data_IF_094692409298
#
_entry.id   IF_094692409298
#
_cell.length_a   1.000
_cell.length_b   1.000
_cell.length_c   1.000
_cell.angle_alpha   90.00
_cell.angle_beta   90.00
_cell.angle_gamma   90.00
#
_symmetry.space_group_name_H-M   'P 1'
#
loop_
_entity.id
_entity.type
_entity.pdbx_description
1 polymer ?
#
# COMPACT_ATOMS: atom_id res chain seq x y z
N UNK A 1 17.98 22.65 -35.81
CA UNK A 1 18.34 21.31 -34.73
C UNK A 1 16.82 21.23 -34.13
N UNK A 2 16.09 21.94 -33.61
CA UNK A 2 14.94 21.45 -32.68
C UNK A 2 14.02 21.34 -33.31
N UNK A 3 13.59 21.55 -34.80
CA UNK A 3 12.41 20.75 -35.38
C UNK A 3 12.79 19.39 -35.63
N UNK A 4 14.48 19.09 -36.62
CA UNK A 4 14.42 17.85 -36.73
C UNK A 4 14.36 16.63 -35.66
N UNK A 5 14.54 17.11 -34.21
CA UNK A 5 14.66 16.33 -32.96
C UNK A 5 12.88 16.11 -32.81
N UNK A 6 12.60 17.36 -33.21
CA UNK A 6 11.22 17.24 -32.31
C UNK A 6 10.43 16.18 -33.60
N UNK A 7 10.89 16.48 -35.10
CA UNK A 7 10.01 15.21 -35.90
C UNK A 7 10.70 13.66 -35.65
N UNK A 8 11.69 13.60 -35.39
CA UNK A 8 12.11 12.38 -35.04
C UNK A 8 11.88 11.53 -33.91
N UNK A 9 11.30 12.29 -33.11
CA UNK A 9 10.69 12.13 -31.64
C UNK A 9 9.46 11.90 -31.83
N UNK A 10 8.71 12.43 -32.57
CA UNK A 10 7.13 11.86 -33.16
C UNK A 10 6.78 10.79 -33.73
N UNK A 11 7.73 10.64 -34.70
CA UNK A 11 7.78 10.32 -36.07
C UNK A 11 8.61 8.53 -35.24
N UNK A 12 9.15 8.52 -34.53
CA UNK A 12 9.67 6.91 -33.84
C UNK A 12 9.23 7.15 -32.46
N UNK A 13 7.99 7.75 -32.28
CA UNK A 13 7.73 8.02 -30.30
C UNK A 13 7.52 5.75 -29.68
N UNK A 14 6.69 5.30 -31.00
CA UNK A 14 6.65 4.24 -30.25
C UNK A 14 8.21 3.41 -29.99
N UNK A 15 9.25 3.47 -30.89
CA UNK A 15 10.59 3.10 -30.45
C UNK A 15 11.13 3.29 -29.42
N UNK A 16 10.70 4.85 -29.38
CA UNK A 16 11.40 5.65 -27.95
C UNK A 16 10.77 5.31 -26.64
N UNK A 17 9.40 5.41 -26.91
CA UNK A 17 8.42 4.72 -25.49
C UNK A 17 9.09 3.40 -25.26
N UNK A 18 9.36 2.11 -26.29
CA UNK A 18 9.69 0.85 -26.06
C UNK A 18 11.28 1.20 -25.59
N UNK A 19 11.85 1.48 -25.95
CA UNK A 19 13.31 1.86 -25.34
C UNK A 19 13.35 2.37 -24.05
N UNK A 20 12.49 3.34 -23.68
CA UNK A 20 12.65 4.33 -22.29
C UNK A 20 12.24 2.84 -21.22
N UNK A 21 10.72 2.15 -21.73
CA UNK A 21 10.15 1.15 -21.08
C UNK A 21 10.96 0.06 -20.74
N UNK A 22 11.84 -0.10 -21.45
CA UNK A 22 12.84 -1.69 -21.75
C UNK A 22 13.83 -1.24 -20.47
N UNK A 23 14.42 -0.12 -20.76
CA UNK A 23 15.14 0.62 -19.72
C UNK A 23 14.97 0.81 -18.26
N UNK A 24 13.40 0.85 -17.61
CA UNK A 24 12.99 1.09 -16.23
C UNK A 24 12.76 -0.42 -16.20
N UNK A 25 12.07 -1.40 -17.13
CA UNK A 25 12.35 -2.60 -16.56
C UNK A 25 13.75 -2.99 -16.30
N UNK A 26 14.93 -2.98 -17.06
CA UNK A 26 15.87 -3.06 -16.46
C UNK A 26 16.58 -2.61 -15.17
N UNK A 27 16.23 -1.21 -15.17
CA UNK A 27 16.42 -0.71 -13.67
C UNK A 27 15.31 -1.05 -12.78
N UNK A 28 14.30 -1.30 -12.90
CA UNK A 28 13.38 -1.80 -12.07
C UNK A 28 14.16 -2.31 -10.71
N UNK A 29 14.79 -3.30 -10.43
CA UNK A 29 15.75 -3.71 -9.39
C UNK A 29 16.44 -2.60 -8.53
N UNK A 30 16.64 -1.97 -9.66
CA UNK A 30 17.47 -0.82 -8.33
C UNK A 30 16.86 -0.16 -8.62
N UNK A 31 15.65 0.70 -8.49
CA UNK A 31 14.54 2.19 -8.29
C UNK A 31 13.74 1.20 -6.91
N UNK A 32 13.85 -0.32 -7.01
CA UNK A 32 13.09 -1.40 -5.95
C UNK A 32 13.70 -1.29 -4.46
N UNK A 33 14.76 -1.45 -4.87
CA UNK A 33 16.07 -1.56 -4.25
C UNK A 33 16.21 0.07 -2.70
N UNK A 34 16.40 0.92 -3.86
CA UNK A 34 16.52 2.02 -3.48
C UNK A 34 15.10 2.39 -2.57
N UNK A 35 14.13 2.45 -2.77
CA UNK A 35 12.80 2.51 -2.14
C UNK A 35 12.77 1.76 -1.33
N UNK A 36 13.35 0.37 -1.26
CA UNK A 36 13.48 -0.44 -0.25
C UNK A 36 14.48 0.25 1.71
N UNK A 37 15.79 0.59 0.84
CA UNK A 37 16.73 1.43 1.66
C UNK A 37 16.25 2.68 2.06
N UNK A 38 15.23 3.39 1.21
CA UNK A 38 14.48 4.73 1.88
C UNK A 38 13.78 4.30 3.13
N UNK A 39 12.73 3.60 3.23
CA UNK A 39 11.40 2.62 3.85
C UNK A 39 12.21 2.17 5.14
N UNK A 40 13.73 1.41 5.03
CA UNK A 40 14.48 0.47 5.99
C UNK A 40 16.05 1.96 6.61
N UNK A 41 15.33 2.58 6.24
CA UNK A 41 16.67 3.88 6.82
C UNK A 41 16.35 4.18 8.12
N UNK A 42 14.95 4.62 8.67
CA UNK A 42 14.52 4.92 9.49
C UNK A 42 14.67 3.95 10.97
N UNK A 43 14.60 2.70 10.31
CA UNK A 43 14.43 1.56 11.30
C UNK A 43 15.94 1.65 11.48
N UNK A 44 16.79 1.23 10.54
CA UNK A 44 18.56 0.87 10.93
C UNK A 44 18.99 1.77 11.82
N UNK A 45 18.40 3.58 11.37
CA UNK A 45 18.94 4.60 12.33
C UNK A 45 18.46 4.10 14.03
N UNK A 46 17.57 3.68 13.92
CA UNK A 46 17.04 3.10 15.53
C UNK A 46 18.00 2.05 16.26
N UNK A 47 18.15 1.50 15.43
CA UNK A 47 18.88 0.07 15.78
C UNK A 47 20.27 0.21 16.05
N UNK A 48 21.21 1.38 15.32
CA UNK A 48 22.17 1.88 14.99
C UNK A 48 22.26 2.42 16.34
N UNK A 49 21.72 3.24 17.05
CA UNK A 49 21.42 3.97 18.06
C UNK A 49 21.33 3.37 19.43
N UNK A 50 20.32 2.28 19.31
CA UNK A 50 20.62 0.84 20.27
C UNK A 50 21.88 0.34 20.63
N UNK A 51 22.51 0.20 19.40
CA UNK A 51 24.01 -0.55 19.57
C UNK A 51 24.72 0.40 19.84
N UNK A 52 24.37 1.86 19.78
CA UNK A 52 25.58 3.20 20.10
C UNK A 52 25.86 2.54 22.16
N UNK A 53 24.63 2.44 22.50
CA UNK A 53 24.34 1.95 23.83
C UNK A 53 25.07 0.99 24.54
N UNK A 54 25.49 0.16 23.82
CA UNK A 54 26.07 -1.40 24.48
C UNK A 54 27.62 -0.46 24.28
N UNK A 55 28.08 -0.66 25.56
CA UNK A 55 29.68 -0.36 26.03
C UNK A 55 30.72 -1.42 25.45
N UNK A 56 31.08 -2.34 24.50
CA UNK A 56 31.73 -2.91 23.75
C UNK A 56 32.21 -2.74 22.45
N UNK A 57 33.82 -1.64 22.81
CA UNK A 57 34.42 -1.35 21.64
C UNK A 57 34.18 -1.83 20.21
N UNK A 58 34.02 -2.95 19.91
CA UNK A 58 33.82 -3.39 18.89
C UNK A 58 32.71 -3.54 17.89
N UNK A 59 31.57 -3.56 18.74
CA UNK A 59 30.28 -3.06 18.45
C UNK A 59 30.11 -1.45 18.01
N UNK A 60 30.86 -0.54 18.54
CA UNK A 60 30.81 0.80 18.64
C UNK A 60 31.83 0.80 16.97
N UNK A 61 32.28 0.31 16.85
CA UNK A 61 32.87 0.38 15.47
C UNK A 61 32.90 -0.24 14.32
N UNK A 62 31.83 -1.08 14.48
CA UNK A 62 31.11 -1.97 13.55
C UNK A 62 29.60 -1.48 13.38
N UNK A 63 29.23 -0.26 14.27
CA UNK A 63 27.74 0.03 14.47
C UNK A 63 26.55 -0.19 13.20
N UNK A 64 27.52 0.35 12.10
CA UNK A 64 26.77 0.70 11.02
C UNK A 64 26.32 -0.61 10.21
N UNK A 65 27.09 -1.34 9.63
CA UNK A 65 27.15 -2.49 8.94
C UNK A 65 26.24 -3.81 10.29
N UNK A 66 26.59 -3.50 11.89
CA UNK A 66 26.01 -4.78 12.02
C UNK A 66 24.61 -4.06 12.60
N UNK A 67 23.95 -2.86 12.67
CA UNK A 67 22.46 -2.35 12.71
C UNK A 67 22.08 -2.92 10.91
N UNK A 68 22.77 -2.91 10.06
CA UNK A 68 21.87 -3.41 8.71
C UNK A 68 22.45 -4.69 8.69
N UNK A 69 22.97 -5.68 9.28
CA UNK A 69 22.95 -6.73 9.02
C UNK A 69 21.74 -7.05 10.17
N UNK A 70 21.33 -6.87 11.39
CA UNK A 70 20.56 -6.94 12.87
C UNK A 70 19.00 -6.58 11.59
N UNK A 71 18.57 -5.34 11.11
CA UNK A 71 17.69 -5.40 10.66
C UNK A 71 17.09 -6.01 9.40
N UNK A 72 18.23 -6.80 8.49
CA UNK A 72 17.78 -7.63 7.75
C UNK A 72 17.84 -9.52 8.34
N UNK A 73 18.78 -9.53 9.45
CA UNK A 73 17.62 -10.86 10.08
C UNK A 73 16.43 -10.76 10.17
N UNK A 74 16.70 -9.30 11.20
CA UNK A 74 14.72 -9.04 11.36
C UNK A 74 13.96 -9.13 10.43
N UNK A 75 14.20 -9.13 9.37
CA UNK A 75 13.10 -9.33 8.06
C UNK A 75 12.71 -10.00 7.53
N UNK A 76 14.00 -10.81 7.73
CA UNK A 76 14.02 -12.69 7.63
C UNK A 76 13.60 -13.62 8.46
N UNK A 77 13.79 -13.08 9.62
CA UNK A 77 12.78 -13.62 10.47
C UNK A 77 11.23 -13.64 10.90
N UNK A 78 11.21 -12.51 10.28
CA UNK A 78 9.37 -11.98 10.00
C UNK A 78 9.05 -12.54 8.92
N UNK A 79 9.96 -12.32 8.06
CA UNK A 79 9.23 -13.15 6.68
C UNK A 79 9.53 -14.88 6.65
N UNK A 80 10.57 -15.37 7.58
CA UNK A 80 10.20 -16.75 7.31
C UNK A 80 8.70 -17.58 8.87
N UNK A 81 8.48 -16.22 9.50
CA UNK A 81 7.54 -16.21 9.98
C UNK A 81 5.96 -16.53 9.69
N UNK A 82 5.82 -15.20 8.69
CA UNK A 82 5.05 -15.23 7.57
C UNK A 82 4.89 -16.41 6.88
N UNK A 83 5.52 -16.90 6.00
CA UNK A 83 5.79 -18.16 5.60
C UNK A 83 5.13 -19.33 6.54
N UNK A 84 5.53 -19.72 7.72
CA UNK A 84 5.31 -20.48 8.60
C UNK A 84 3.79 -20.91 8.69
N UNK A 85 3.60 -19.18 9.60
CA UNK A 85 2.37 -19.18 10.02
C UNK A 85 1.38 -18.49 9.58
N UNK A 86 1.29 -17.23 8.32
CA UNK A 86 0.25 -16.58 7.98
C UNK A 86 -0.17 -17.55 6.48
N UNK A 87 0.83 -17.90 6.10
CA UNK A 87 0.69 -17.94 4.46
C UNK A 87 -0.44 -19.99 4.87
N UNK A 88 -0.05 -20.82 5.47
CA UNK A 88 -0.81 -21.87 5.54
C UNK A 88 -2.00 -21.28 6.53
N UNK A 89 -1.91 -20.77 7.10
CA UNK A 89 -3.46 -20.10 8.06
C UNK A 89 -4.28 -19.72 6.53
N UNK A 90 -3.96 -18.69 5.78
CA UNK A 90 -4.37 -18.24 4.60
C UNK A 90 -5.21 -19.58 3.71
N UNK A 91 -4.12 -20.23 3.26
CA UNK A 91 -4.55 -21.32 2.54
C UNK A 91 -5.55 -22.52 3.32
N UNK A 92 -5.32 -22.35 4.76
CA UNK A 92 -6.44 -23.14 5.21
C UNK A 92 -8.00 -22.50 5.22
N UNK A 93 -7.58 -21.18 5.61
CA UNK A 93 -8.66 -20.42 5.45
C UNK A 93 -9.70 -20.57 4.23
N UNK A 94 -8.72 -20.21 3.28
CA UNK A 94 -9.62 -20.35 1.24
C UNK A 94 -10.24 -21.71 1.65
N UNK A 95 -9.66 -22.69 1.67
CA UNK A 95 -10.19 -24.35 1.34
C UNK A 95 -11.37 -24.49 2.41
N UNK A 96 -11.32 -24.01 3.94
CA UNK A 96 -12.42 -24.37 4.37
C UNK A 96 -13.71 -23.07 4.35
N UNK A 97 -13.07 -22.16 3.55
CA UNK A 97 -14.39 -21.22 2.60
C UNK A 97 -14.95 -21.92 1.48
N UNK A 98 -14.05 -22.71 0.40
CA UNK A 98 -14.23 -23.21 -0.16
C UNK A 98 -15.68 -24.74 -0.13
N UNK A 99 -14.88 -25.40 1.04
CA UNK A 99 -15.45 -26.32 1.61
C UNK A 99 -17.01 -25.74 1.87
N UNK A 100 -17.11 -24.75 2.54
CA UNK A 100 -18.79 -23.70 3.01
C UNK A 100 -19.23 -23.39 1.85
N UNK A 101 -18.95 -23.13 0.63
CA UNK A 101 -19.83 -22.55 -0.31
C UNK A 101 -21.17 -23.48 -1.04
N UNK A 102 -21.09 -24.90 -0.62
CA UNK A 102 -22.23 -25.54 -0.96
C UNK A 102 -23.35 -25.64 0.02
N UNK A 103 -22.92 -25.33 1.47
CA UNK A 103 -23.65 -24.79 2.46
C UNK A 103 -24.41 -23.61 2.60
N UNK A 104 -23.47 -22.65 2.29
CA UNK A 104 -24.31 -21.30 1.31
C UNK A 104 -25.19 -21.21 0.86
N UNK A 105 -25.24 -21.53 -0.45
CA UNK A 105 -25.92 -22.28 -1.86
C UNK A 105 -27.09 -22.47 -1.13
N UNK A 106 -27.04 -23.94 -0.35
CA UNK A 106 -28.35 -24.50 0.31
C UNK A 106 -28.97 -23.56 1.19
N UNK A 107 -28.01 -22.54 2.11
CA UNK A 107 -28.53 -21.64 2.86
C UNK A 107 -29.70 -20.74 2.20
N UNK A 108 -29.06 -20.16 0.99
CA UNK A 108 -29.24 -18.74 0.31
C UNK A 108 -30.33 -19.29 -0.53
N UNK A 109 -30.81 -20.45 -1.22
CA UNK A 109 -32.12 -20.94 -1.76
C UNK A 109 -33.16 -21.06 -0.79
N UNK A 110 -32.67 -21.49 0.21
CA UNK A 110 -33.90 -21.62 1.34
C UNK A 110 -34.38 -20.54 1.52
N UNK A 111 -33.23 -19.57 1.95
CA UNK A 111 -34.05 -17.89 2.13
C UNK A 111 -34.90 -17.35 1.52
N UNK A 112 -34.43 -17.63 -0.22
CA UNK A 112 -34.85 -17.03 -1.17
C UNK A 112 -36.78 -17.98 -1.10
N UNK A 113 -36.31 -19.21 -0.84
CA UNK A 113 -37.55 -19.66 -1.00
C UNK A 113 -38.73 -18.96 0.07
N UNK A 114 -38.13 -19.19 1.40
CA UNK A 114 -38.97 -18.37 2.47
C UNK A 114 -39.58 -16.99 1.95
N UNK A 115 -38.76 -16.40 1.49
CA UNK A 115 -39.25 -14.79 0.87
C UNK A 115 -40.32 -15.19 -0.11
N UNK A 116 -40.17 -15.68 -0.79
CA UNK A 116 -41.20 -16.11 -1.69
C UNK A 116 -42.49 -16.75 -1.45
N UNK A 117 -42.51 -17.80 -0.56
CA UNK A 117 -43.61 -17.81 0.61
C UNK A 117 -43.91 -16.79 1.34
N UNK A 118 -43.62 -15.88 1.71
CA UNK A 118 -44.20 -14.71 2.24
C UNK A 118 -44.72 -13.28 1.58
N UNK A 119 -44.54 -13.73 0.36
CA UNK A 119 -45.18 -13.26 -0.63
C UNK A 119 -44.26 -11.74 -1.15
N UNK A 120 -42.81 -11.62 -0.56
CA UNK A 120 -42.34 -10.51 -0.50
C UNK A 120 -41.78 -10.55 -2.48
N UNK A 121 -41.42 -11.66 -2.32
CA UNK A 121 -40.37 -11.52 -3.82
C UNK A 121 -41.74 -12.59 -5.56
N UNK A 122 -42.54 -11.61 -5.68
CA UNK A 122 -43.15 -11.67 -6.87
C UNK A 122 -43.14 -11.45 -8.51
N UNK A 123 -41.50 -11.45 -8.23
CA UNK A 123 -41.58 -10.93 -9.91
C UNK A 123 -40.36 -12.36 -10.38
N UNK A 124 -41.32 -12.69 -11.73
CA UNK A 124 -40.18 -13.81 -12.27
C UNK A 124 -38.79 -13.34 -12.45
N UNK A 125 -38.67 -11.90 -13.06
CA UNK A 125 -37.40 -11.38 -13.01
C UNK A 125 -36.57 -11.72 -11.76
N UNK A 126 -37.10 -11.30 -10.81
CA UNK A 126 -35.84 -11.67 -9.41
C UNK A 126 -35.63 -12.94 -9.28
N UNK A 127 -36.36 -13.76 -9.92
CA UNK A 127 -36.05 -15.03 -9.45
C UNK A 127 -35.13 -15.64 -10.66
N UNK A 128 -35.30 -15.38 -11.91
CA UNK A 128 -33.81 -15.66 -13.46
C UNK A 128 -32.73 -14.67 -12.57
N UNK A 129 -32.74 -13.41 -12.14
CA UNK A 129 -31.41 -13.11 -11.68
C UNK A 129 -30.57 -13.46 -10.57
N UNK A 130 -31.37 -14.09 -9.30
CA UNK A 130 -31.05 -14.98 -8.27
C UNK A 130 -30.51 -16.09 -8.98
N UNK A 131 -31.06 -16.76 -9.94
CA UNK A 131 -31.15 -18.07 -10.52
C UNK A 131 -29.29 -18.03 -11.43
N UNK A 132 -29.26 -16.70 -12.13
CA UNK A 132 -28.45 -16.30 -12.64
C UNK A 132 -26.96 -16.25 -11.87
N UNK A 133 -27.28 -15.63 -10.64
CA UNK A 133 -26.21 -15.36 -9.46
C UNK A 133 -26.03 -16.57 -8.75
N UNK A 134 -27.05 -17.58 -8.08
CA UNK A 134 -26.36 -18.57 -7.22
C UNK A 134 -25.87 -19.39 -8.78
N UNK A 135 -26.07 -19.44 -9.50
CA UNK A 135 -25.62 -19.94 -10.66
C UNK A 135 -23.45 -19.54 -11.10
N UNK A 136 -23.88 -18.91 -10.81
CA UNK A 136 -21.96 -17.62 -11.27
C UNK A 136 -21.52 -18.22 -9.61
N UNK A 137 -22.21 -18.38 -8.43
CA UNK A 137 -21.67 -18.40 -7.34
C UNK A 137 -21.69 -20.27 -7.02
N UNK A 138 -22.07 -20.53 -7.88
CA UNK A 138 -21.81 -22.36 -7.70
C UNK A 138 -20.25 -22.93 -7.43
N UNK A 139 -20.26 -23.34 -6.62
CA UNK A 139 -18.85 -24.00 -5.65
C UNK A 139 -18.02 -24.49 -7.22
N UNK A 140 -18.28 -25.11 -8.17
CA UNK A 140 -17.52 -25.86 -8.84
C UNK A 140 -17.19 -24.38 -9.77
N UNK A 141 -17.79 -23.25 -10.28
CA UNK A 141 -17.38 -22.54 -10.99
C UNK A 141 -16.04 -21.58 -10.34
N UNK A 142 -16.90 -20.82 -8.50
CA UNK A 142 -15.82 -20.57 -7.77
C UNK A 142 -14.14 -21.68 -7.46
N UNK A 143 -14.62 -22.56 -7.62
CA UNK A 143 -13.00 -23.50 -7.36
C UNK A 143 -12.35 -23.83 -8.65
N UNK A 144 -13.04 -23.50 -9.51
CA UNK A 144 -12.19 -23.42 -11.14
C UNK A 144 -11.75 -22.29 -11.79
N UNK A 145 -12.49 -21.23 -10.90
CA UNK A 145 -11.52 -20.05 -11.40
C UNK A 145 -11.08 -19.88 -10.37
N UNK A 146 -10.57 -20.19 -9.22
CA UNK A 146 -9.63 -19.92 -8.14
C UNK A 146 -8.90 -20.87 -7.97
N UNK A 147 -8.72 -22.47 -8.48
CA UNK A 147 -7.77 -23.16 -9.31
C UNK A 147 -7.11 -22.26 -10.56
N UNK A 148 -7.60 -22.01 -11.36
CA UNK A 148 -7.17 -21.25 -12.66
C UNK A 148 -6.14 -20.26 -12.49
N UNK A 149 -7.37 -19.40 -11.36
CA UNK A 149 -6.14 -18.25 -10.70
C UNK A 149 -5.14 -18.49 -10.09
N UNK A 150 -5.25 -19.72 -8.99
CA UNK A 150 -3.99 -20.42 -8.52
C UNK A 150 -3.15 -20.73 -9.77
N UNK A 151 -3.38 -21.83 -10.71
CA UNK A 151 -2.46 -22.13 -11.18
C UNK A 151 -1.86 -21.22 -12.41
N UNK A 152 -3.04 -19.91 -12.63
CA UNK A 152 -2.02 -19.51 -13.56
C UNK A 152 -1.29 -18.38 -12.85
N UNK A 153 -0.89 -18.28 -11.18
CA UNK A 153 -0.15 -18.31 -10.35
C UNK A 153 0.85 -19.39 -10.44
N UNK A 154 0.81 -20.08 -10.79
CA UNK A 154 1.94 -21.83 -11.07
C UNK A 154 2.18 -21.15 -12.34
N UNK A 155 1.81 -20.67 -13.54
CA UNK A 155 2.17 -20.29 -14.57
C UNK A 155 2.82 -19.28 -15.17
N UNK A 156 3.36 -18.42 -14.01
CA UNK A 156 4.77 -17.47 -13.71
C UNK A 156 5.62 -17.98 -13.59
N UNK A 157 5.33 -19.51 -13.79
CA UNK A 157 6.68 -20.49 -14.09
C UNK A 157 7.81 -19.81 -14.84
N UNK A 158 7.05 -19.46 -16.17
CA UNK A 158 8.38 -18.68 -17.01
C UNK A 158 8.83 -17.53 -16.67
N UNK A 159 8.12 -17.11 -15.40
CA UNK A 159 8.65 -15.72 -14.85
C UNK A 159 9.36 -16.23 -13.60
N UNK A 160 8.70 -17.04 -12.74
CA UNK A 160 9.51 -17.28 -11.74
C UNK A 160 11.19 -17.27 -10.77
N UNK A 161 12.00 -17.21 -12.34
CA UNK A 161 13.34 -17.09 -12.40
C UNK A 161 13.46 -15.52 -12.42
N UNK A 162 13.21 -14.95 -13.35
CA UNK A 162 12.96 -13.29 -13.68
C UNK A 162 12.73 -13.05 -12.26
N UNK A 163 11.62 -13.82 -11.28
CA UNK A 163 11.09 -12.90 -10.21
C UNK A 163 11.95 -13.17 -9.11
N UNK A 164 12.37 -14.36 -9.02
CA UNK A 164 13.27 -14.50 -7.90
C UNK A 164 14.94 -13.99 -8.55
N UNK A 165 15.39 -13.44 -9.55
CA UNK A 165 16.36 -12.89 -9.42
C UNK A 165 16.20 -11.22 -9.60
N UNK A 166 15.27 -10.95 -9.54
CA UNK A 166 14.91 -9.58 -9.73
C UNK A 166 14.56 -9.01 -8.27
N UNK A 167 13.91 -9.94 -6.98
CA UNK A 167 13.90 -9.93 -5.78
C UNK A 167 15.27 -10.24 -5.30
N UNK A 168 16.55 -10.95 -5.77
CA UNK A 168 17.50 -10.76 -5.20
C UNK A 168 18.48 -9.86 -5.50
N UNK A 169 18.48 -9.24 -6.54
CA UNK A 169 19.11 -8.04 -7.39
C UNK A 169 18.79 -7.00 -6.38
N UNK A 170 17.03 -6.89 -6.23
CA UNK A 170 16.66 -5.53 -5.15
C UNK A 170 17.21 -6.13 -3.90
N UNK A 171 17.31 -6.96 -3.97
CA UNK A 171 17.96 -7.32 -1.84
C UNK A 171 18.94 -7.24 -1.89
N UNK A 172 20.05 -7.16 -2.23
CA UNK A 172 20.93 -7.02 -2.69
C UNK A 172 21.42 -5.65 -2.96
N UNK A 173 20.60 -4.96 -3.61
CA UNK A 173 20.62 -3.30 -4.14
C UNK A 173 20.66 -2.73 -2.63
N UNK A 174 19.47 -2.98 -2.02
CA UNK A 174 18.71 -2.62 -0.71
C UNK A 174 20.00 -2.58 0.21
N UNK A 175 20.46 -3.78 0.47
CA UNK A 175 21.64 -4.16 1.32
C UNK A 175 22.83 -3.29 1.35
N UNK A 176 23.58 -3.13 0.03
CA UNK A 176 24.20 -1.87 -0.48
C UNK A 176 24.03 -0.50 -0.44
N UNK A 177 23.26 0.11 -0.89
CA UNK A 177 22.62 1.04 -0.84
C UNK A 177 22.39 1.80 0.49
N UNK A 178 22.32 1.00 1.87
CA UNK A 178 22.08 1.15 2.80
C UNK A 178 23.21 1.02 3.43
N UNK A 179 24.11 -0.19 3.67
CA UNK A 179 25.54 0.25 3.99
C UNK A 179 26.20 1.50 3.30
N UNK A 180 26.24 1.53 2.00
CA UNK A 180 26.96 2.78 1.80
C UNK A 180 26.38 3.97 1.70
N UNK A 181 24.78 4.07 2.51
CA UNK A 181 24.20 5.56 2.22
C UNK A 181 25.21 6.63 2.50
N UNK A 182 25.59 6.76 3.52
CA UNK A 182 26.76 7.89 3.36
C UNK A 182 27.66 8.23 2.46
N UNK A 183 27.85 7.64 2.41
CA UNK A 183 29.09 7.99 0.35
C UNK A 183 27.89 7.74 -0.48
N UNK A 184 26.99 7.31 -0.93
CA UNK A 184 26.05 7.97 -1.95
C UNK A 184 25.22 9.67 -1.81
N UNK A 185 25.01 9.60 -0.49
CA UNK A 185 24.53 11.04 -0.31
C UNK A 185 25.63 12.37 -0.22
N UNK A 186 26.72 11.86 0.52
CA UNK A 186 27.87 12.75 0.17
C UNK A 186 28.46 12.93 -1.21
N UNK A 187 28.62 12.30 -1.81
CA UNK A 187 28.85 11.85 -3.22
C UNK A 187 27.64 13.06 -4.23
N UNK A 188 26.33 12.72 -3.77
CA UNK A 188 25.36 13.16 -4.44
C UNK A 188 25.50 15.13 -4.12
N UNK A 189 25.45 15.14 -2.66
CA UNK A 189 25.73 16.41 -2.75
C UNK A 189 26.64 17.37 -2.84
N UNK A 190 28.16 16.64 -3.15
CA UNK A 190 29.04 16.86 -3.85
C UNK A 190 28.87 17.72 -5.24
N UNK A 191 28.15 16.39 -6.23
CA UNK A 191 27.82 16.84 -7.44
C UNK A 191 26.85 18.20 -7.67
N UNK A 192 26.02 18.13 -6.89
CA UNK A 192 25.09 18.95 -6.69
C UNK A 192 25.27 20.46 -6.48
N UNK A 193 26.14 20.41 -5.26
CA UNK A 193 26.93 21.47 -5.09
C UNK A 193 27.79 22.69 -5.78
N UNK A 194 28.56 20.99 -6.99
CA UNK A 194 29.20 21.84 -8.13
C UNK A 194 28.26 22.08 -9.21
N UNK A 195 27.30 21.05 -9.28
CA UNK A 195 26.37 21.44 -10.61
C UNK A 195 25.52 22.87 -10.76
N UNK A 196 25.13 22.93 -9.54
CA UNK A 196 24.07 24.23 -9.23
C UNK A 196 24.48 25.27 -8.85
N UNK A 197 24.07 26.39 -8.97
CA UNK A 197 24.16 27.74 -8.01
C UNK A 197 23.81 27.82 -6.49
N UNK A 198 24.65 28.18 -6.00
CA UNK A 198 24.22 28.14 -4.32
C UNK A 198 22.70 28.62 -3.40
N UNK A 199 22.05 29.59 -4.81
CA UNK A 199 20.78 29.73 -4.13
C UNK A 199 19.86 28.50 -4.49
N UNK A 200 20.02 27.68 -6.04
CA UNK A 200 19.32 26.92 -6.26
C UNK A 200 19.67 25.54 -5.18
N UNK A 201 20.94 25.33 -5.39
CA UNK A 201 21.20 24.19 -3.86
C UNK A 201 20.19 24.40 -2.98
N UNK A 202 20.39 25.38 -1.98
CA UNK A 202 19.54 25.76 -0.62
C UNK A 202 18.04 25.54 -0.81
N UNK A 203 17.69 26.11 -1.99
CA UNK A 203 16.34 25.22 -2.37
C UNK A 203 16.11 24.05 -2.18
N UNK A 204 17.04 23.68 -3.14
CA UNK A 204 16.23 21.70 -3.50
C UNK A 204 16.84 21.44 -1.81
N UNK A 205 18.00 21.63 -1.59
CA UNK A 205 18.35 21.41 -0.25
C UNK A 205 16.78 21.43 0.79
N UNK A 206 16.55 22.32 1.06
CA UNK A 206 15.07 22.25 1.83
C UNK A 206 13.79 21.61 1.16
N UNK A 207 13.95 21.64 0.16
CA UNK A 207 12.48 20.75 -0.57
C UNK A 207 12.78 19.14 -0.13
N UNK A 208 14.00 18.58 -0.65
CA UNK A 208 14.64 17.33 -0.41
C UNK A 208 14.19 16.74 0.98
N UNK A 209 14.40 18.41 2.07
CA UNK A 209 14.52 17.67 3.85
C UNK A 209 12.62 17.36 3.85
N UNK A 210 12.15 18.81 3.22
CA UNK A 210 10.65 18.84 3.46
C UNK A 210 10.14 17.33 2.93
N UNK A 211 10.13 16.95 1.43
CA UNK A 211 9.86 16.32 1.29
C UNK A 211 10.10 14.33 1.70
N UNK A 212 11.14 14.15 2.35
CA UNK A 212 11.95 13.65 3.40
C UNK A 212 10.51 13.45 4.34
N UNK A 213 10.90 14.51 5.31
CA UNK A 213 9.81 14.91 6.25
C UNK A 213 8.22 13.81 6.52
N UNK A 214 7.43 14.74 5.30
CA UNK A 214 6.46 13.89 5.13
C UNK A 214 6.51 12.56 4.84
N UNK A 215 7.39 11.98 3.74
CA UNK A 215 7.57 10.83 3.24
C UNK A 215 7.54 9.90 4.27
N UNK A 216 8.66 10.00 5.26
CA UNK A 216 8.76 9.23 6.68
C UNK A 216 7.85 9.11 7.68
N UNK A 217 7.14 10.47 7.87
CA UNK A 217 6.19 10.54 8.45
C UNK A 217 4.79 9.83 8.29
N UNK A 218 4.24 9.99 6.86
CA UNK A 218 3.13 9.41 6.44
C UNK A 218 3.64 7.44 6.34
N UNK A 219 4.62 7.17 6.17
CA UNK A 219 4.72 5.57 6.19
C UNK A 219 4.89 4.86 7.30
N UNK A 220 5.85 5.68 8.84
CA UNK A 220 5.73 5.59 9.79
C UNK A 220 4.03 5.52 10.84
N UNK A 221 3.31 6.55 10.68
CA UNK A 221 2.45 6.35 10.99
C UNK A 221 1.00 5.60 9.86
N UNK A 222 1.00 5.38 8.89
CA UNK A 222 0.64 4.08 7.98
C UNK A 222 0.74 3.06 8.51
N UNK A 223 1.91 2.49 8.69
CA UNK A 223 2.51 1.56 9.19
C UNK A 223 2.11 1.11 10.85
N UNK A 224 1.64 2.11 11.60
CA UNK A 224 1.77 2.28 12.88
C UNK A 224 -0.06 2.05 12.71
N UNK A 225 -0.63 2.75 12.22
CA UNK A 225 -2.10 2.37 11.91
C UNK A 225 -2.67 1.22 11.08
N UNK A 226 -2.32 0.69 10.40
CA UNK A 226 -2.25 -1.02 9.99
C UNK A 226 -2.54 -1.37 11.18
N UNK A 227 -1.38 -1.29 11.71
CA UNK A 227 -1.31 -2.82 13.14
C UNK A 227 -2.13 -2.57 13.92
N UNK A 228 -2.71 -1.20 14.25
CA UNK A 228 -3.77 -0.92 15.22
C UNK A 228 -4.86 -1.04 14.98
N UNK A 229 -5.25 -1.02 13.58
CA UNK A 229 -6.56 -1.05 13.04
C UNK A 229 -6.40 -2.94 12.84
N UNK A 230 -5.28 -3.43 12.32
CA UNK A 230 -5.42 -5.34 12.26
C UNK A 230 -5.65 -5.52 13.31
N UNK A 231 -4.76 -5.67 14.65
CA UNK A 231 -5.00 -6.23 15.63
C UNK A 231 -6.13 -5.80 16.21
N UNK A 232 -7.07 -4.65 16.08
CA UNK A 232 -8.56 -4.37 16.46
C UNK A 232 -9.69 -4.54 15.65
N UNK A 233 -9.24 -4.97 14.76
CA UNK A 233 -10.26 -5.80 13.67
C UNK A 233 -10.36 -7.38 14.16
N UNK A 234 -9.06 -7.91 14.33
CA UNK A 234 -9.10 -9.35 14.85
C UNK A 234 -9.75 -9.29 16.29
N UNK A 235 -9.42 -8.45 17.08
CA UNK A 235 -9.91 -8.50 18.76
C UNK A 235 -11.78 -8.49 18.24
N UNK A 236 -12.17 -7.68 17.39
CA UNK A 236 -13.37 -7.59 17.28
C UNK A 236 -14.19 -8.81 16.62
N UNK A 237 -13.49 -8.93 15.75
CA UNK A 237 -13.88 -10.32 15.28
C UNK A 237 -14.12 -11.37 15.64
N UNK A 238 -12.66 -11.77 16.20
CA UNK A 238 -12.95 -12.88 17.17
C UNK A 238 -13.74 -13.28 18.58
N UNK A 239 -14.66 -11.61 19.19
CA UNK A 239 -15.33 -11.26 19.82
C UNK A 239 -16.76 -11.61 19.15
N UNK A 240 -17.05 -11.08 18.25
CA UNK A 240 -18.09 -11.82 17.80
C UNK A 240 -18.10 -13.09 17.24
N UNK A 241 -17.22 -13.91 17.66
CA UNK A 241 -17.12 -15.66 16.95
C UNK A 241 -17.13 -15.65 15.46
N UNK A 242 -16.18 -14.66 14.66
CA UNK A 242 -16.54 -15.05 13.26
C UNK A 242 -15.70 -15.86 12.80
N UNK A 243 -15.89 -16.83 11.56
CA UNK A 243 -15.05 -17.49 11.34
C UNK A 243 -14.30 -16.96 10.60
N UNK A 244 -12.83 -17.08 10.92
CA UNK A 244 -11.91 -16.60 9.94
C UNK A 244 -11.14 -14.91 10.38
N UNK A 245 -11.49 -14.80 11.81
CA UNK A 245 -11.46 -13.63 12.07
C UNK A 245 -9.60 -12.65 12.49
N UNK A 246 -8.91 -13.78 12.54
CA UNK A 246 -7.21 -13.48 12.37
C UNK A 246 -6.97 -13.62 10.92
N UNK A 247 -7.70 -13.98 10.23
CA UNK A 247 -7.20 -13.76 8.95
C UNK A 247 -7.44 -12.66 8.08
N UNK A 248 -9.24 -11.90 8.30
CA UNK A 248 -9.72 -11.11 8.13
C UNK A 248 -9.41 -9.79 9.19
N UNK A 249 -8.70 -10.11 9.90
CA UNK A 249 -7.92 -9.04 11.09
C UNK A 249 -6.55 -8.40 9.98
N UNK A 250 -5.67 -9.13 9.54
CA UNK A 250 -4.36 -9.24 9.11
C UNK A 250 -4.82 -8.40 7.67
N UNK A 251 -5.58 -8.74 7.04
CA UNK A 251 -6.20 -8.09 5.57
C UNK A 251 -7.02 -7.03 5.48
N UNK A 252 -7.58 -6.55 6.81
CA UNK A 252 -8.24 -5.34 7.01
C UNK A 252 -6.71 -4.37 7.15
N UNK A 253 -6.25 -5.10 8.16
CA UNK A 253 -4.94 -4.02 8.66
C UNK A 253 -3.77 -3.57 7.42
N UNK A 254 -3.51 -4.81 6.50
CA UNK A 254 -3.07 -4.65 5.37
C UNK A 254 -3.60 -3.47 4.60
N UNK A 255 -4.96 -3.80 4.22
CA UNK A 255 -5.61 -3.11 3.08
C UNK A 255 -6.03 -1.90 3.48
N UNK A 256 -5.80 -1.77 4.63
CA UNK A 256 -5.87 -0.04 5.91
C UNK A 256 -4.61 0.69 5.42
N UNK A 257 -3.58 0.09 5.05
CA UNK A 257 -2.63 1.02 4.20
C UNK A 257 -2.90 2.03 2.95
N UNK A 258 -3.50 1.42 2.22
CA UNK A 258 -4.32 2.47 1.23
C UNK A 258 -5.58 3.33 1.71
N UNK A 259 -5.50 4.77 2.68
CA UNK A 259 -6.74 5.21 2.96
C UNK A 259 -8.25 5.62 2.43
N UNK A 260 -8.61 5.03 2.91
CA UNK A 260 -10.31 4.60 2.42
C UNK A 260 -10.48 3.78 1.62
N UNK A 261 -9.77 3.20 0.91
CA UNK A 261 -10.11 2.37 0.00
C UNK A 261 -9.90 0.66 0.37
N UNK A 262 -8.38 1.27 1.01
CA UNK A 262 -8.29 -0.21 1.39
C UNK A 262 -9.29 -0.86 2.58
N UNK A 263 -9.87 0.10 3.71
CA UNK A 263 -10.66 0.12 4.57
C UNK A 263 -12.26 -0.35 4.24
N UNK A 264 -12.07 -0.01 3.16
CA UNK A 264 -14.06 0.01 2.40
C UNK A 264 -13.27 -1.57 1.67
N UNK A 265 -12.52 -1.90 0.80
CA UNK A 265 -12.59 -3.21 0.39
C UNK A 265 -12.50 -4.48 1.47
N UNK A 266 -11.91 -4.46 2.53
CA UNK A 266 -11.39 -5.10 3.32
C UNK A 266 -12.64 -5.43 3.97
N UNK A 267 -13.54 -4.69 4.81
CA UNK A 267 -14.46 -4.54 5.17
C UNK A 267 -15.80 -5.21 4.11
N UNK A 268 -16.27 -5.21 2.81
CA UNK A 268 -16.96 -5.52 2.30
C UNK A 268 -16.26 -7.21 2.11
N UNK A 269 -14.89 -7.25 1.97
CA UNK A 269 -14.61 -8.59 1.82
C UNK A 269 -15.02 -9.92 3.61
N UNK A 270 -14.77 -9.24 4.23
CA UNK A 270 -14.75 -9.24 5.45
C UNK A 270 -16.42 -9.80 5.52
N UNK A 271 -17.57 -8.70 5.14
CA UNK A 271 -18.62 -8.79 5.50
C UNK A 271 -19.55 -9.70 4.60
N UNK A 272 -18.98 -10.27 3.18
CA UNK A 272 -19.52 -11.38 2.25
C UNK A 272 -18.62 -12.71 2.61
N UNK A 273 -17.30 -12.90 3.35
CA UNK A 273 -16.93 -14.19 4.17
C UNK A 273 -17.64 -14.23 5.38
N UNK A 274 -17.95 -13.24 5.80
CA UNK A 274 -18.80 -13.38 7.43
C UNK A 274 -20.78 -14.13 6.76
N UNK A 275 -21.31 -13.44 5.66
CA UNK A 275 -22.49 -13.52 5.42
C UNK A 275 -22.50 -15.01 4.97
N UNK A 276 -21.25 -15.90 4.16
CA UNK A 276 -21.19 -17.33 3.84
C UNK A 276 -20.89 -18.38 5.17
N UNK A 277 -20.49 -17.76 5.94
CA UNK A 277 -19.70 -18.71 7.12
C UNK A 277 -20.76 -18.53 8.32
N UNK A 278 -21.38 -17.60 8.65
CA UNK A 278 -22.38 -17.09 9.52
C UNK A 278 -23.47 -16.23 9.68
N UNK A 279 -24.32 -16.20 8.56
CA UNK A 279 -25.27 -16.03 7.28
C UNK A 279 -25.61 -14.32 7.43
N UNK A 280 -26.86 -13.81 7.13
CA UNK A 280 -27.25 -12.52 7.28
C UNK A 280 -27.07 -11.46 8.21
N UNK A 281 -27.49 -11.81 9.52
CA UNK A 281 -27.63 -11.30 10.81
C UNK A 281 -26.11 -10.76 11.24
N UNK A 282 -25.27 -11.87 11.11
CA UNK A 282 -23.37 -11.93 11.81
C UNK A 282 -22.86 -10.63 10.85
N UNK A 283 -23.53 -11.58 9.64
CA UNK A 283 -22.48 -10.28 8.70
C UNK A 283 -22.81 -8.83 8.46
N UNK A 284 -24.52 -8.13 8.98
CA UNK A 284 -24.68 -7.13 9.47
C UNK A 284 -24.31 -6.37 10.02
N UNK A 285 -24.21 -7.14 11.50
CA UNK A 285 -23.18 -7.03 13.12
C UNK A 285 -21.70 -6.86 12.39
N UNK A 286 -21.17 -7.78 11.81
CA UNK A 286 -19.52 -7.29 11.86
C UNK A 286 -19.30 -6.27 10.33
N UNK A 287 -20.29 -5.74 9.63
CA UNK A 287 -19.72 -4.78 8.84
C UNK A 287 -20.51 -3.33 9.56
N UNK A 288 -21.08 -3.75 10.54
CA UNK A 288 -21.27 -2.22 11.54
C UNK A 288 -20.84 -1.98 12.55
N UNK A 289 -20.17 -3.33 13.07
CA UNK A 289 -18.74 -2.85 13.89
C UNK A 289 -17.77 -2.72 13.40
N UNK A 290 -17.23 -2.93 12.26
CA UNK A 290 -16.17 -2.40 11.40
C UNK A 290 -16.70 -0.76 10.99
N UNK A 291 -17.58 -0.88 10.35
CA UNK A 291 -18.12 0.73 10.63
C UNK A 291 -18.08 1.74 11.38
N UNK A 292 -18.02 1.31 12.56
CA UNK A 292 -17.71 2.01 14.13
C UNK A 292 -16.42 1.84 13.88
N UNK A 293 -15.44 1.20 13.78
CA UNK A 293 -13.96 1.32 13.90
C UNK A 293 -13.69 1.95 12.84
N UNK A 294 -14.13 1.96 11.58
CA UNK A 294 -13.60 3.22 10.60
C UNK A 294 -13.92 4.54 11.29
N UNK A 295 -15.12 4.88 11.84
CA UNK A 295 -15.05 6.00 12.23
C UNK A 295 -14.48 6.62 13.27
N UNK A 296 -13.65 5.69 14.20
CA UNK A 296 -13.26 5.92 15.47
C UNK A 296 -11.96 6.13 14.93
N UNK A 297 -11.30 5.47 13.89
CA UNK A 297 -9.83 5.10 13.02
C UNK A 297 -10.04 6.64 12.36
N UNK A 298 -10.53 7.08 11.65
CA UNK A 298 -10.96 8.37 10.66
C UNK A 298 -10.95 9.45 11.91
N UNK A 299 -11.82 9.51 13.00
CA UNK A 299 -12.15 10.57 13.53
C UNK A 299 -10.66 10.94 14.94
N UNK A 300 -10.44 9.89 15.58
CA UNK A 300 -9.78 9.22 16.25
C UNK A 300 -8.19 9.10 16.49
N UNK A 301 -8.17 8.19 15.74
CA UNK A 301 -6.74 7.48 15.37
C UNK A 301 -5.88 7.93 14.72
N UNK A 302 -6.17 8.15 13.43
CA UNK A 302 -5.53 8.52 12.70
C UNK A 302 -5.03 10.07 13.07
N UNK A 303 -6.09 11.53 13.14
CA UNK A 303 -6.07 12.76 13.71
C UNK A 303 -4.68 12.41 14.49
N UNK A 304 -4.35 11.67 15.56
CA UNK A 304 -4.06 11.50 16.33
C UNK A 304 -2.40 10.94 16.20
N UNK A 305 -2.12 9.70 15.23
CA UNK A 305 -1.12 9.24 14.98
C UNK A 305 -0.45 10.72 13.68
N UNK A 306 -1.33 10.87 12.53
CA UNK A 306 -0.50 11.42 11.60
C UNK A 306 -0.47 12.99 12.12
N UNK A 307 -1.42 13.45 12.95
CA UNK A 307 -1.15 15.05 13.50
C UNK A 307 -1.66 15.85 12.66
N UNK A 308 -0.60 17.64 12.26
CA UNK A 308 -1.22 18.28 11.47
C UNK A 308 -0.20 18.78 9.97
N UNK A 309 0.90 16.65 9.60
CA UNK A 309 1.41 16.96 8.68
C UNK A 309 1.62 16.29 7.76
N UNK A 310 -0.29 16.58 7.50
CA UNK A 310 -1.21 16.02 5.96
C UNK A 310 -2.12 16.46 6.10
N UNK A 311 -2.07 17.75 6.37
CA UNK A 311 -3.54 18.49 6.13
C UNK A 311 -3.79 18.95 4.71
N UNK A 312 -4.04 18.22 3.82
CA UNK A 312 -4.93 17.78 2.82
C UNK A 312 -6.36 17.29 2.64
N UNK A 313 -6.91 17.94 1.72
CA UNK A 313 -8.25 17.50 1.77
C UNK A 313 -8.56 16.23 1.48
N UNK A 314 -9.69 15.69 1.78
CA UNK A 314 -10.39 14.29 1.62
C UNK A 314 -10.52 14.00 0.20
N UNK A 315 -10.48 15.32 -0.86
CA UNK A 315 -11.12 14.90 -2.09
C UNK A 315 -9.83 15.02 -2.94
N UNK A 316 -8.61 15.67 -2.32
CA UNK A 316 -7.10 15.57 -3.22
C UNK A 316 -6.32 14.22 -2.63
N UNK A 317 -7.05 13.55 -1.61
CA UNK A 317 -6.80 12.27 -1.07
C UNK A 317 -7.33 11.38 -2.87
N UNK A 318 -8.39 11.07 -2.24
CA UNK A 318 -9.09 10.47 -3.16
C UNK A 318 -8.47 10.86 -5.19
N UNK A 319 -8.63 11.62 -5.31
CA UNK A 319 -8.04 11.73 -6.88
C UNK A 319 -6.54 10.95 -6.86
N UNK A 320 -6.15 11.70 -6.00
CA UNK A 320 -4.30 11.45 -5.71
C UNK A 320 -4.54 9.74 -6.24
N UNK A 321 -5.22 9.07 -5.19
CA UNK A 321 -4.88 7.83 -5.05
C UNK A 321 -5.52 6.91 -6.17
N UNK A 322 -7.13 7.92 -6.97
CA UNK A 322 -7.00 6.94 -7.96
C UNK A 322 -6.34 7.22 -9.37
N UNK A 323 -5.82 8.22 -9.22
CA UNK A 323 -4.44 8.42 -10.37
C UNK A 323 -3.74 7.81 -10.33
N UNK A 324 -2.90 7.57 -8.99
CA UNK A 324 -1.86 6.77 -8.56
C UNK A 324 -1.79 5.13 -8.88
N UNK A 325 -3.15 4.74 -8.31
CA UNK A 325 -3.95 3.63 -8.83
C UNK A 325 -4.08 3.19 -10.06
N UNK A 326 -4.20 4.25 -10.80
CA UNK A 326 -4.32 3.78 -12.92
C UNK A 326 -3.18 3.70 -13.05
N UNK A 327 -1.95 4.41 -12.52
CA UNK A 327 -0.82 4.55 -13.37
C UNK A 327 0.36 3.74 -12.25
N UNK A 328 0.60 3.39 -11.35
CA UNK A 328 1.35 3.15 -10.53
C UNK A 328 0.86 1.84 -9.73
N UNK A 329 -0.29 1.39 -9.57
CA UNK A 329 -1.53 0.14 -9.19
C UNK A 329 -1.55 -0.01 -7.49
N UNK A 330 -1.13 -0.74 -6.81
CA UNK A 330 -1.62 -0.63 -5.57
C UNK A 330 -0.05 0.73 -4.95
N UNK A 331 1.19 0.18 -5.00
CA UNK A 331 2.05 1.34 -4.71
C UNK A 331 1.89 2.10 -4.74
N UNK A 332 1.07 2.63 -6.53
CA UNK A 332 0.56 4.05 -6.56
C UNK A 332 -0.17 5.07 -5.61
N UNK A 333 -0.99 3.58 -5.27
CA UNK A 333 -2.21 4.36 -4.46
C UNK A 333 -1.61 4.58 -3.10
N UNK A 334 -0.82 3.86 -1.91
CA UNK A 334 -0.26 4.01 -1.02
C UNK A 334 0.40 5.43 -1.39
N UNK A 335 1.80 5.68 -2.12
CA UNK A 335 2.85 6.66 -1.76
C UNK A 335 1.23 8.27 -2.59
N UNK A 336 0.49 8.08 -3.20
CA UNK A 336 -0.11 9.05 -3.53
C UNK A 336 -1.09 10.16 -2.90
N UNK A 337 -0.58 9.30 -1.25
CA UNK A 337 -1.02 10.69 -0.57
C UNK A 337 0.03 12.09 0.00
N UNK A 338 1.39 11.43 -0.14
CA UNK A 338 2.19 12.12 0.41
C UNK A 338 2.45 12.76 -1.03
N UNK A 339 2.17 12.26 -2.18
CA UNK A 339 2.83 12.91 -3.02
C UNK A 339 1.92 14.49 -3.29
N UNK A 340 0.66 14.09 -2.81
CA UNK A 340 -0.67 15.29 -2.78
C UNK A 340 -0.03 16.24 -2.00
N UNK A 341 0.55 15.59 -0.83
CA UNK A 341 1.04 17.00 0.04
C UNK A 341 1.59 17.67 0.12
N UNK A 342 2.80 17.21 -1.00
CA UNK A 342 4.13 17.74 -1.62
C UNK A 342 3.87 18.92 -2.66
N UNK A 343 2.27 18.34 -3.24
CA UNK A 343 2.00 18.77 -4.55
C UNK A 343 1.35 20.27 -4.27
N UNK A 344 0.34 20.00 -2.76
CA UNK A 344 -0.30 20.70 -2.10
C UNK A 344 0.42 22.40 -1.47
N UNK A 345 1.87 21.85 -0.85
CA UNK A 345 2.56 22.89 -0.38
C UNK A 345 3.44 23.62 -1.55
N UNK A 346 4.01 22.92 -2.90
CA UNK A 346 4.54 23.51 -3.66
C UNK A 346 3.47 24.51 -4.34
N UNK A 347 2.20 24.10 -4.44
CA UNK A 347 0.57 25.15 -5.03
C UNK A 347 0.91 26.03 -4.13
N UNK A 348 0.57 26.19 -2.46
CA UNK A 348 0.53 27.06 -1.51
C UNK A 348 1.60 28.00 -1.77
N UNK A 349 2.68 27.50 -1.59
CA UNK A 349 3.97 28.23 -1.67
C UNK A 349 3.84 29.30 -3.27
N UNK A 350 3.43 28.63 -4.08
CA UNK A 350 3.97 29.61 -5.50
C UNK A 350 2.46 30.56 -5.39
N UNK A 351 1.40 30.13 -4.96
CA UNK A 351 0.27 30.92 -4.80
C UNK A 351 0.65 32.37 -3.70
N UNK A 352 1.30 32.22 -3.07
CA UNK A 352 1.59 32.88 -1.49
C UNK A 352 2.27 34.28 -2.29
N UNK A 353 3.48 33.42 -2.77
CA UNK A 353 4.61 34.40 -3.65
C UNK A 353 3.62 35.31 -4.95
N UNK A 354 3.18 34.93 -5.11
CA UNK A 354 1.93 35.45 -6.27
C UNK A 354 1.21 36.78 -5.50
N UNK A 355 0.54 36.29 -4.22
CA UNK A 355 0.13 37.83 -3.94
C UNK A 355 1.63 38.77 -3.19
N UNK A 356 2.41 38.20 -2.63
CA UNK A 356 2.98 39.23 -2.13
C UNK A 356 3.61 40.25 -3.32
N UNK A 357 3.60 39.71 -4.88
CA UNK A 357 4.26 40.36 -5.79
C UNK A 357 3.27 41.07 -6.19
N UNK A 358 1.82 40.94 -5.71
CA UNK A 358 0.50 41.76 -6.54
C UNK A 358 0.78 43.02 -5.39
N UNK A 359 0.75 42.45 -4.29
CA UNK A 359 0.96 44.04 -3.12
C UNK A 359 1.92 44.40 -2.96
N UNK A 360 3.33 44.38 -3.32
CA UNK A 360 4.06 45.48 -3.70
C UNK A 360 3.86 46.05 -4.93
N UNK A 361 3.26 45.86 -6.43
CA UNK A 361 3.05 46.63 -7.06
C UNK A 361 2.23 47.99 -6.73
N UNK A 362 1.19 47.00 -6.28
CA UNK A 362 0.08 47.90 -6.17
C UNK A 362 0.32 48.87 -5.13
N UNK A 363 1.10 48.87 -3.92
CA UNK A 363 1.93 49.79 -3.09
C UNK A 363 2.79 50.46 -4.45
N UNK A 364 3.35 50.17 -5.41
CA UNK A 364 4.32 51.09 -5.91
C UNK A 364 3.40 52.17 -7.12
N UNK A 365 2.12 51.79 -7.35
CA UNK A 365 1.26 52.28 -7.65
C UNK A 365 0.70 53.36 -7.62
N UNK A 366 0.40 53.22 -5.96
CA UNK A 366 -0.34 54.30 -4.84
C UNK A 366 0.86 55.39 -4.45
#
# INVERSE_FOLDING_TARGET
>A
MALIVGYLLITNYQHFVHSVSGLLGILSPFITGFVITYLLSGSQKKIEGLLERVPLPVVKKAKHGLSVLLLYLIILFIFVLTLNYIVPLLISNLVDLANSLPTFYDHMVQFVMSLEDKGILKTAAIEKYLNSVLKDLSPERFLNQWTQALFSLGTLTKNVSSFFLNAFLTLIISIYALVFKQSILTFVEKAAHKLLSEKVYKQTQTWLNTTNKIFYKFISCQFLDACIIGVSSTILLSILNVKFAVTLGILLGICNMIPYFGSIFASIVAGVITLFTGGVTQAITVLLVLLILQQIDGNIIGPRIMGDALNVNPILIIVSITIGGAYFGVLGMFLAVPVAAIIKIIVSEWLNESKENDKIVDSIES
#
